data_IF_159871113506
#
_entry.id   IF_159871113506
#
_cell.length_a   1.000
_cell.length_b   1.000
_cell.length_c   1.000
_cell.angle_alpha   90.00
_cell.angle_beta   90.00
_cell.angle_gamma   90.00
#
_symmetry.space_group_name_H-M   'P 1'
#
loop_
_entity.id
_entity.type
_entity.pdbx_description
1 polymer ?
#
# COMPACT_ATOMS: atom_id res chain seq x y z
N UNK A 1 45.20 -76.28 5.18
CA UNK A 1 44.99 -76.11 6.58
C UNK A 1 45.71 -75.71 7.14
N UNK A 2 45.40 -74.58 8.00
CA UNK A 2 45.50 -74.31 9.42
C UNK A 2 46.48 -74.67 10.02
N UNK A 3 47.47 -73.92 10.96
CA UNK A 3 47.00 -72.62 11.79
C UNK A 3 48.46 -71.97 12.77
N UNK A 4 48.49 -70.89 13.10
CA UNK A 4 49.22 -69.95 13.85
C UNK A 4 49.35 -69.06 14.23
N UNK A 5 49.54 -68.20 15.14
CA UNK A 5 49.10 -67.70 15.88
C UNK A 5 49.43 -65.79 16.12
N UNK A 6 49.17 -64.87 16.54
CA UNK A 6 49.47 -63.88 17.19
C UNK A 6 50.62 -62.99 17.81
N UNK A 7 50.43 -61.51 17.30
CA UNK A 7 51.69 -60.40 18.53
C UNK A 7 52.78 -60.52 18.19
N UNK A 8 53.44 -58.86 17.93
CA UNK A 8 53.11 -58.02 18.34
C UNK A 8 54.05 -56.87 17.35
N UNK A 9 54.05 -55.88 17.88
CA UNK A 9 55.44 -54.84 17.70
C UNK A 9 55.15 -54.25 16.25
N UNK A 10 54.83 -52.67 16.40
CA UNK A 10 55.45 -51.41 15.83
C UNK A 10 55.34 -50.36 16.54
N UNK A 11 55.49 -49.44 16.96
CA UNK A 11 55.18 -48.30 18.48
C UNK A 11 54.60 -46.84 16.78
N UNK A 12 53.96 -46.51 17.49
CA UNK A 12 53.91 -44.93 17.27
C UNK A 12 54.91 -44.14 16.89
N UNK A 13 55.50 -43.54 15.85
CA UNK A 13 56.71 -42.22 15.72
C UNK A 13 55.96 -41.06 15.43
N UNK A 14 55.80 -40.06 16.83
CA UNK A 14 56.03 -38.91 16.88
C UNK A 14 55.98 -37.99 15.62
N UNK A 15 55.40 -37.22 15.82
CA UNK A 15 55.21 -35.77 15.46
C UNK A 15 53.48 -34.99 15.02
N UNK A 16 53.44 -33.60 15.34
CA UNK A 16 53.62 -33.05 16.58
C UNK A 16 52.24 -32.80 17.10
N UNK A 17 51.92 -31.70 18.56
CA UNK A 17 50.96 -30.95 18.69
C UNK A 17 50.77 -29.47 18.09
N UNK A 18 50.39 -29.59 17.39
CA UNK A 18 49.83 -27.86 16.69
C UNK A 18 48.75 -27.46 17.31
N UNK A 19 48.82 -26.64 18.58
CA UNK A 19 47.69 -25.86 18.83
C UNK A 19 47.84 -24.63 17.90
N UNK A 20 46.63 -24.43 17.66
CA UNK A 20 46.46 -22.72 16.76
C UNK A 20 44.92 -23.23 16.03
N UNK A 21 43.75 -22.81 15.82
CA UNK A 21 43.76 -21.29 17.07
C UNK A 21 42.35 -20.59 16.96
N UNK A 22 42.26 -19.92 17.76
CA UNK A 22 40.92 -19.15 17.68
C UNK A 22 40.87 -18.88 16.27
N UNK A 23 39.41 -18.71 15.81
CA UNK A 23 39.61 -18.15 14.71
C UNK A 23 38.73 -16.53 14.89
N UNK A 24 39.58 -15.61 14.35
CA UNK A 24 38.93 -14.31 15.30
C UNK A 24 37.76 -13.72 14.34
N UNK A 25 37.63 -14.27 13.33
CA UNK A 25 36.21 -14.29 12.40
C UNK A 25 35.15 -14.17 13.03
N UNK A 26 34.77 -15.31 13.83
CA UNK A 26 33.37 -15.11 14.48
C UNK A 26 32.89 -14.16 15.62
N UNK A 27 32.13 -13.88 14.52
CA UNK A 27 31.49 -12.01 15.51
C UNK A 27 30.37 -12.81 16.17
N UNK A 28 30.07 -12.06 17.43
CA UNK A 28 29.13 -12.72 18.51
C UNK A 28 28.03 -13.19 17.62
N UNK A 29 27.72 -12.34 16.50
CA UNK A 29 25.97 -11.87 16.24
C UNK A 29 26.08 -13.78 15.03
N UNK A 30 27.15 -14.75 15.06
CA UNK A 30 26.94 -15.83 14.44
C UNK A 30 26.64 -16.53 15.46
N UNK A 31 27.04 -16.15 16.74
CA UNK A 31 26.81 -17.75 17.72
C UNK A 31 25.41 -17.11 18.34
N UNK A 32 25.08 -15.97 18.29
CA UNK A 32 23.72 -15.57 18.73
C UNK A 32 22.75 -15.80 17.85
N UNK A 33 22.74 -16.06 16.11
CA UNK A 33 21.97 -16.40 15.23
C UNK A 33 21.61 -17.76 15.39
N UNK A 34 22.93 -18.54 16.04
CA UNK A 34 22.82 -20.35 15.92
C UNK A 34 21.87 -20.79 16.67
N UNK A 35 21.88 -19.92 18.12
CA UNK A 35 21.11 -20.09 19.21
C UNK A 35 19.43 -20.12 18.87
N UNK A 36 19.58 -19.17 18.24
CA UNK A 36 17.89 -18.59 18.12
C UNK A 36 17.73 -19.42 16.81
N UNK A 37 18.53 -20.01 16.18
CA UNK A 37 17.85 -20.68 14.96
C UNK A 37 17.59 -22.12 15.70
N UNK A 38 18.41 -22.57 16.65
CA UNK A 38 18.10 -23.87 17.07
C UNK A 38 17.44 -23.93 18.19
N UNK A 39 16.95 -22.72 19.08
CA UNK A 39 15.98 -22.25 19.80
C UNK A 39 14.49 -22.70 18.71
N UNK A 40 13.91 -22.45 17.92
CA UNK A 40 13.36 -21.76 16.90
C UNK A 40 12.86 -23.15 16.58
N UNK A 41 14.21 -24.22 16.09
CA UNK A 41 14.22 -25.98 15.86
C UNK A 41 13.94 -27.00 16.57
N UNK A 42 13.96 -26.40 18.17
CA UNK A 42 13.90 -27.06 19.13
C UNK A 42 12.52 -27.05 19.76
N UNK A 43 11.57 -25.64 19.32
CA UNK A 43 9.65 -25.41 19.18
C UNK A 43 8.61 -26.39 18.31
N UNK A 44 8.81 -27.73 18.63
CA UNK A 44 7.93 -28.21 17.60
C UNK A 44 6.63 -27.68 17.58
N UNK A 45 5.63 -28.30 16.58
CA UNK A 45 4.31 -27.18 16.09
C UNK A 45 3.32 -27.43 16.93
N UNK A 46 3.81 -27.77 18.28
CA UNK A 46 2.39 -27.76 19.48
C UNK A 46 2.69 -27.21 20.36
N UNK A 47 3.50 -25.99 20.87
CA UNK A 47 3.64 -24.87 21.95
C UNK A 47 2.62 -23.67 21.08
N UNK A 48 1.81 -23.24 21.76
CA UNK A 48 1.44 -21.94 21.90
C UNK A 48 1.96 -21.44 22.84
N UNK A 49 2.77 -20.35 21.91
CA UNK A 49 3.94 -18.99 22.49
C UNK A 49 3.01 -18.49 23.29
N UNK A 50 2.93 -18.37 24.34
CA UNK A 50 3.25 -17.83 25.35
C UNK A 50 3.49 -16.07 25.66
N UNK A 51 3.15 -15.00 25.96
CA UNK A 51 2.91 -13.40 25.79
C UNK A 51 4.60 -13.44 25.95
N UNK A 52 5.15 -14.11 26.89
CA UNK A 52 6.55 -13.76 27.74
C UNK A 52 7.38 -14.18 26.39
N UNK A 53 7.33 -15.09 25.96
CA UNK A 53 8.42 -16.08 24.74
C UNK A 53 8.56 -15.19 23.71
N UNK A 54 7.66 -13.51 23.06
CA UNK A 54 7.65 -12.71 21.88
C UNK A 54 9.05 -11.57 22.44
N UNK A 55 10.28 -11.69 21.80
CA UNK A 55 11.29 -10.45 22.46
C UNK A 55 10.63 -9.13 22.26
N UNK A 56 10.62 -8.27 23.17
CA UNK A 56 9.96 -7.68 23.17
C UNK A 56 11.07 -6.11 22.71
N UNK A 57 10.84 -5.44 22.14
CA UNK A 57 11.19 -4.18 21.41
C UNK A 57 12.26 -3.65 22.45
N UNK A 58 11.54 -3.46 23.99
CA UNK A 58 13.04 -3.17 24.85
C UNK A 58 14.01 -3.80 25.07
N UNK A 59 13.89 -5.04 24.70
CA UNK A 59 15.35 -5.93 25.50
C UNK A 59 16.38 -5.77 23.99
N UNK A 60 16.07 -5.53 23.06
CA UNK A 60 17.30 -5.17 21.67
C UNK A 60 17.28 -4.31 20.83
N UNK A 61 17.28 -3.29 21.25
CA UNK A 61 17.22 -1.69 20.44
C UNK A 61 17.83 -1.67 18.62
N UNK A 62 18.90 -2.97 18.82
CA UNK A 62 19.70 -3.22 17.39
C UNK A 62 19.18 -4.65 16.84
N UNK A 63 17.99 -4.95 17.15
CA UNK A 63 17.55 -5.90 15.97
C UNK A 63 17.79 -5.97 15.14
N UNK A 64 18.33 -6.55 14.13
CA UNK A 64 18.34 -6.20 12.66
C UNK A 64 17.20 -5.98 12.21
N UNK A 65 17.53 -5.19 11.06
CA UNK A 65 15.73 -4.77 10.77
C UNK A 65 15.11 -5.76 9.66
N UNK A 66 16.03 -6.90 9.15
CA UNK A 66 15.88 -8.14 8.79
C UNK A 66 14.77 -9.15 9.49
N UNK A 67 14.88 -9.14 11.09
CA UNK A 67 14.46 -9.88 11.69
C UNK A 67 12.55 -9.67 12.29
N UNK A 68 12.19 -8.05 11.46
CA UNK A 68 10.95 -7.83 11.49
C UNK A 68 10.29 -8.15 10.59
N UNK A 69 10.92 -8.31 9.57
CA UNK A 69 10.24 -8.74 7.74
C UNK A 69 10.58 -10.37 7.90
N UNK A 70 11.62 -11.43 8.64
CA UNK A 70 11.72 -12.02 8.83
C UNK A 70 10.20 -12.93 9.66
N UNK A 71 10.15 -12.29 11.42
CA UNK A 71 8.62 -12.44 11.83
C UNK A 71 7.80 -11.99 11.24
N UNK A 72 7.58 -11.16 10.42
CA UNK A 72 6.11 -11.04 9.59
C UNK A 72 6.17 -11.94 8.50
N UNK A 73 6.98 -12.49 8.51
CA UNK A 73 6.98 -13.51 7.17
C UNK A 73 6.74 -14.91 7.40
N UNK A 74 6.89 -15.27 8.48
CA UNK A 74 6.69 -16.73 9.63
C UNK A 74 5.60 -16.31 10.13
N UNK A 75 5.48 -15.32 10.75
CA UNK A 75 3.93 -15.16 11.25
C UNK A 75 3.25 -15.29 9.70
N UNK A 76 3.03 -14.96 8.50
CA UNK A 76 2.40 -14.92 7.68
C UNK A 76 2.27 -16.51 7.46
N UNK A 77 3.18 -17.41 7.66
CA UNK A 77 3.62 -18.48 7.01
C UNK A 77 2.67 -19.82 8.23
N UNK A 78 2.61 -19.32 9.42
CA UNK A 78 2.21 -20.03 10.41
C UNK A 78 0.71 -19.45 10.98
N UNK A 79 -0.23 -18.85 9.58
CA UNK A 79 -1.17 -18.54 9.20
C UNK A 79 -2.06 -17.21 10.42
N UNK A 80 -0.96 -16.33 10.95
CA UNK A 80 -0.95 -15.54 12.32
C UNK A 80 -1.88 -14.23 11.35
N UNK A 81 -2.77 -13.39 12.02
CA UNK A 81 -3.01 -12.11 11.31
C UNK A 81 -2.25 -11.26 12.14
N UNK A 82 -1.24 -10.55 11.44
CA UNK A 82 -0.23 -9.77 12.30
C UNK A 82 -1.18 -8.21 12.19
N UNK A 83 -0.69 -7.68 13.55
CA UNK A 83 -1.93 -6.60 13.66
C UNK A 83 -1.27 -5.37 12.37
N UNK A 84 -2.19 -4.09 12.11
CA UNK A 84 -2.29 -3.51 11.11
C UNK A 84 -0.87 -2.36 11.72
N UNK A 85 -0.27 -2.15 10.27
CA UNK A 85 0.77 -1.35 10.69
C UNK A 85 0.46 0.10 11.23
N UNK A 86 1.17 1.01 12.34
CA UNK A 86 0.40 1.77 13.08
C UNK A 86 0.25 3.35 12.68
N UNK A 87 0.55 3.35 11.11
CA UNK A 87 0.24 4.93 10.49
C UNK A 87 -0.89 4.18 9.45
N UNK A 88 -1.46 2.86 9.49
CA UNK A 88 -2.41 2.35 8.51
C UNK A 88 -3.74 3.39 8.89
N UNK A 89 -3.90 4.05 7.52
CA UNK A 89 -5.24 5.02 7.45
C UNK A 89 -4.52 6.48 7.88
N UNK A 90 -3.29 6.75 8.36
CA UNK A 90 -3.16 8.33 9.10
C UNK A 90 -3.29 9.29 7.79
N UNK A 91 -2.71 8.38 6.69
CA UNK A 91 -2.70 9.58 5.49
C UNK A 91 -4.11 10.38 5.35
N UNK A 92 -4.85 9.21 4.88
CA UNK A 92 -6.33 9.65 4.96
C UNK A 92 -6.99 10.43 5.65
N UNK A 93 -6.87 10.17 7.40
CA UNK A 93 -7.40 10.53 8.37
C UNK A 93 -7.23 11.87 8.20
N UNK A 94 -5.67 12.59 7.82
CA UNK A 94 -4.75 14.11 8.08
C UNK A 94 -6.10 14.59 6.53
N UNK A 95 -6.05 14.22 5.77
CA UNK A 95 -6.23 14.14 4.08
C UNK A 95 -8.12 14.82 4.34
N UNK A 96 -8.78 13.81 4.83
CA UNK A 96 -9.89 14.51 4.93
C UNK A 96 -10.53 15.63 5.26
N UNK A 97 -10.15 16.33 6.47
CA UNK A 97 -10.09 17.49 7.05
C UNK A 97 -9.72 18.90 5.69
N UNK A 98 -8.49 18.33 5.59
CA UNK A 98 -7.86 19.40 4.58
C UNK A 98 -8.42 19.61 3.56
N UNK A 99 -8.68 18.29 2.61
CA UNK A 99 -9.57 18.55 1.58
C UNK A 99 -11.19 18.60 1.82
N UNK A 100 -11.82 18.88 2.63
CA UNK A 100 -12.57 19.64 2.80
C UNK A 100 -12.97 21.06 2.77
N UNK A 101 -12.15 21.38 3.58
CA UNK A 101 -11.79 22.88 3.83
C UNK A 101 -11.47 23.48 2.40
N UNK A 102 -10.29 22.97 2.20
CA UNK A 102 -9.76 23.39 0.63
C UNK A 102 -10.72 23.19 -0.72
N UNK A 103 -11.60 22.03 -0.45
CA UNK A 103 -12.21 22.13 -1.22
C UNK A 103 -13.92 22.89 -1.37
N UNK A 104 -14.44 23.37 -0.03
CA UNK A 104 -15.19 24.37 0.27
C UNK A 104 -14.33 25.59 -0.60
N UNK A 105 -13.54 25.98 -0.35
CA UNK A 105 -12.65 27.29 -0.98
C UNK A 105 -12.98 26.99 -2.58
N UNK A 106 -12.36 26.10 -3.06
CA UNK A 106 -12.64 25.61 -4.63
C UNK A 106 -13.91 25.96 -4.77
N UNK A 107 -14.87 25.61 -4.48
CA UNK A 107 -16.09 25.63 -4.70
C UNK A 107 -16.79 26.90 -4.56
N UNK A 108 -16.03 28.01 -3.61
CA UNK A 108 -16.57 29.29 -3.60
C UNK A 108 -15.68 30.40 -4.31
N UNK A 109 -14.96 29.88 -4.67
CA UNK A 109 -14.27 30.62 -6.03
C UNK A 109 -14.22 30.39 -7.57
N UNK A 110 -15.45 29.06 -8.05
CA UNK A 110 -16.01 29.26 -8.87
C UNK A 110 -16.28 30.22 -9.82
N UNK A 111 -16.26 30.52 -10.90
CA UNK A 111 -17.06 31.51 -11.84
C UNK A 111 -17.88 31.29 -12.44
N UNK A 112 -18.36 30.28 -12.33
CA UNK A 112 -19.70 29.98 -12.52
C UNK A 112 -20.69 29.04 -12.20
N UNK A 113 -22.26 28.67 -12.00
CA UNK A 113 -22.62 27.50 -11.64
C UNK A 113 -22.21 26.47 -11.72
N UNK A 114 -21.86 26.63 -12.64
CA UNK A 114 -21.37 24.72 -13.67
C UNK A 114 -20.26 24.28 -13.02
N UNK A 115 -19.10 25.32 -12.91
CA UNK A 115 -17.77 24.77 -12.05
C UNK A 115 -18.42 24.64 -10.27
N UNK A 116 -18.98 25.57 -10.08
CA UNK A 116 -19.46 25.35 -8.76
C UNK A 116 -19.50 23.88 -8.03
N UNK A 117 -20.67 23.59 -8.69
CA UNK A 117 -21.69 21.72 -9.46
C UNK A 117 -20.63 20.64 -9.51
N UNK A 118 -19.29 21.47 -10.35
CA UNK A 118 -18.59 20.43 -11.15
C UNK A 118 -17.61 20.04 -9.42
N UNK A 119 -17.14 21.19 -9.11
CA UNK A 119 -15.80 21.38 -7.59
C UNK A 119 -16.83 20.43 -6.74
N UNK A 120 -18.21 20.92 -6.42
CA UNK A 120 -19.03 19.96 -5.59
C UNK A 120 -18.74 18.50 -5.50
N UNK A 121 -19.24 18.43 -7.10
CA UNK A 121 -18.93 16.82 -6.98
C UNK A 121 -17.70 16.28 -6.47
N UNK A 122 -16.78 16.88 -6.80
CA UNK A 122 -15.26 16.38 -6.77
C UNK A 122 -14.86 16.50 -5.12
N UNK A 123 -15.26 17.53 -4.45
CA UNK A 123 -15.23 17.78 -3.05
C UNK A 123 -16.02 16.29 -2.16
N UNK A 124 -17.16 16.43 -2.76
CA UNK A 124 -18.05 15.06 -1.92
C UNK A 124 -17.04 13.85 -2.31
N UNK A 125 -16.93 13.02 -3.64
CA UNK A 125 -16.05 12.44 -3.89
C UNK A 125 -14.92 11.88 -3.17
N UNK A 126 -14.06 12.87 -2.98
CA UNK A 126 -13.00 12.91 -2.06
C UNK A 126 -12.94 12.76 -0.94
N UNK A 127 -14.29 13.02 -0.37
CA UNK A 127 -14.37 12.86 1.08
C UNK A 127 -15.07 11.83 1.51
N UNK A 128 -15.84 11.51 0.44
CA UNK A 128 -16.44 10.07 0.39
C UNK A 128 -15.20 9.25 0.61
N UNK A 129 -14.06 9.18 -0.42
CA UNK A 129 -12.86 8.46 -0.01
C UNK A 129 -12.26 8.61 0.64
N UNK A 130 -11.75 9.74 1.32
CA UNK A 130 -10.48 10.12 2.82
C UNK A 130 -11.29 9.62 4.10
N UNK A 131 -12.80 10.04 3.83
CA UNK A 131 -13.32 9.76 5.11
C UNK A 131 -13.82 8.30 5.17
N UNK A 132 -14.02 7.50 4.31
CA UNK A 132 -14.08 6.36 4.64
C UNK A 132 -13.06 5.12 5.05
N UNK A 133 -12.47 5.80 4.29
CA UNK A 133 -11.05 4.86 4.24
C UNK A 133 -10.43 5.41 5.86
N UNK A 134 -10.35 6.32 6.26
CA UNK A 134 -9.78 6.70 7.39
C UNK A 134 -10.79 5.82 8.73
N UNK A 135 -12.30 5.94 8.53
CA UNK A 135 -13.07 5.71 9.25
C UNK A 135 -12.71 3.77 9.10
N UNK A 136 -12.45 3.11 7.91
CA UNK A 136 -11.98 1.63 7.92
C UNK A 136 -10.95 1.41 8.53
N UNK A 137 -9.58 2.10 8.59
CA UNK A 137 -8.70 1.66 8.87
C UNK A 137 -8.44 2.05 9.98
N UNK A 138 -8.61 2.98 10.81
CA UNK A 138 -8.38 3.36 12.37
C UNK A 138 -9.50 2.82 13.00
N UNK A 139 -10.87 2.54 12.60
CA UNK A 139 -11.53 1.82 13.66
C UNK A 139 -11.49 0.17 14.22
N UNK A 140 -11.78 -0.38 15.23
CA UNK A 140 -11.77 -1.41 15.44
C UNK A 140 -13.62 -1.85 15.35
N UNK A 141 -13.81 -2.40 14.33
CA UNK A 141 -14.92 -3.11 13.55
C UNK A 141 -15.41 -4.06 13.72
N UNK A 142 -16.51 -4.59 14.17
CA UNK A 142 -17.08 -6.08 14.03
C UNK A 142 -17.00 -6.68 12.29
N UNK A 143 -16.90 -8.26 12.43
CA UNK A 143 -16.28 -8.95 10.89
C UNK A 143 -17.35 -7.99 10.00
N UNK A 144 -18.91 -7.89 10.29
CA UNK A 144 -19.96 -7.62 9.32
C UNK A 144 -19.33 -5.93 8.74
N UNK A 145 -19.37 -5.28 9.99
CA UNK A 145 -19.09 -3.79 9.66
C UNK A 145 -17.56 -4.02 9.06
N UNK A 146 -16.50 -4.54 8.92
CA UNK A 146 -15.13 -4.05 8.18
C UNK A 146 -15.60 -5.00 7.26
N UNK A 147 -16.14 -5.59 7.01
CA UNK A 147 -16.88 -6.46 5.11
C UNK A 147 -17.30 -5.36 4.65
N UNK A 148 -18.35 -4.16 5.26
CA UNK A 148 -19.02 -3.15 4.48
C UNK A 148 -17.95 -1.86 4.51
N UNK A 149 -17.47 -1.66 5.28
CA UNK A 149 -16.42 -0.31 5.51
C UNK A 149 -15.89 -0.53 4.54
N UNK A 150 -14.81 -2.16 4.09
CA UNK A 150 -13.84 -2.19 3.52
C UNK A 150 -14.64 -2.25 1.76
N UNK A 151 -16.07 -2.61 1.70
CA UNK A 151 -16.68 -2.46 0.18
C UNK A 151 -16.45 -1.15 -0.15
N UNK A 152 -16.66 0.14 0.50
CA UNK A 152 -17.31 1.08 0.42
C UNK A 152 -15.86 2.07 0.11
N UNK A 153 -14.58 2.02 0.92
CA UNK A 153 -13.02 1.95 0.48
C UNK A 153 -12.84 1.63 -0.35
N UNK A 154 -12.89 0.59 -1.03
CA UNK A 154 -12.76 0.22 -2.72
C UNK A 154 -13.78 0.97 -3.78
N UNK A 155 -14.86 0.65 -3.48
CA UNK A 155 -15.76 1.26 -4.17
C UNK A 155 -15.84 2.78 -4.57
N UNK A 156 -15.12 3.29 -3.61
CA UNK A 156 -14.96 4.83 -3.73
C UNK A 156 -13.90 5.43 -4.50
N UNK A 157 -13.24 4.82 -4.67
CA UNK A 157 -11.81 4.56 -5.48
C UNK A 157 -12.41 5.20 -7.61
N UNK A 158 -13.64 4.23 -7.60
CA UNK A 158 -14.39 4.36 -8.94
C UNK A 158 -14.99 5.70 -8.60
N UNK A 159 -15.53 6.57 -7.74
CA UNK A 159 -16.54 7.28 -7.55
C UNK A 159 -15.56 8.88 -7.86
N UNK A 160 -14.43 8.77 -7.05
CA UNK A 160 -13.16 9.91 -7.13
C UNK A 160 -12.39 10.20 -8.33
N UNK A 161 -12.28 9.13 -9.26
CA UNK A 161 -11.71 9.14 -10.52
C UNK A 161 -12.72 9.61 -11.29
N UNK A 162 -14.44 9.52 -11.17
CA UNK A 162 -14.93 10.02 -12.41
C UNK A 162 -15.54 11.49 -11.32
N UNK A 163 -14.97 11.54 -10.12
CA UNK A 163 -15.32 12.94 -9.48
C UNK A 163 -13.75 14.20 -9.84
N UNK A 164 -13.01 13.87 -9.95
CA UNK A 164 -12.01 13.97 -10.56
C UNK A 164 -12.17 14.57 -11.68
N UNK A 165 -13.02 13.85 -12.73
CA UNK A 165 -12.92 14.14 -14.41
C UNK A 165 -13.97 15.39 -14.31
N UNK A 166 -14.67 15.42 -13.75
CA UNK A 166 -15.74 16.59 -13.87
C UNK A 166 -15.56 17.83 -13.68
N UNK A 167 -14.79 18.63 -12.76
CA UNK A 167 -14.41 19.98 -12.74
C UNK A 167 -13.69 20.42 -13.86
N UNK A 168 -12.67 19.55 -14.21
CA UNK A 168 -11.57 19.59 -15.30
C UNK A 168 -12.22 19.51 -17.04
N UNK A 169 -12.90 18.84 -17.10
CA UNK A 169 -13.77 18.14 -17.99
C UNK A 169 -14.77 19.57 -18.41
N UNK A 170 -15.73 20.40 -17.29
CA UNK A 170 -16.23 21.44 -17.27
C UNK A 170 -15.51 22.58 -17.44
N UNK A 171 -14.68 22.64 -16.81
CA UNK A 171 -13.77 23.69 -17.32
C UNK A 171 -12.90 24.01 -18.27
N UNK A 172 -12.40 22.94 -19.22
CA UNK A 172 -11.34 22.79 -20.24
C UNK A 172 -11.47 22.17 -21.31
N UNK A 173 -12.93 21.26 -21.26
CA UNK A 173 -13.26 20.70 -22.52
C UNK A 173 -14.46 21.24 -23.32
N UNK A 174 -14.16 21.52 -24.53
CA UNK A 174 -15.80 21.49 -25.44
C UNK A 174 -17.16 20.72 -24.78
N UNK A 175 -18.08 21.22 -25.06
CA UNK A 175 -19.03 20.70 -24.04
C UNK A 175 -19.38 19.31 -24.46
N UNK A 176 -19.07 18.80 -26.34
CA UNK A 176 -19.37 17.01 -26.51
C UNK A 176 -18.49 16.41 -25.91
N UNK A 177 -17.05 17.12 -25.80
CA UNK A 177 -15.87 16.21 -25.40
C UNK A 177 -16.13 16.25 -23.63
N UNK A 178 -16.40 17.14 -23.07
CA UNK A 178 -16.78 16.83 -22.04
C UNK A 178 -17.95 15.62 -21.34
N UNK A 179 -18.92 15.79 -21.89
CA UNK A 179 -20.30 15.05 -22.05
C UNK A 179 -20.04 13.38 -22.55
N UNK A 180 -18.80 13.38 -23.34
CA UNK A 180 -18.20 11.87 -23.82
C UNK A 180 -17.43 11.48 -22.43
N UNK A 181 -16.30 12.56 -21.75
CA UNK A 181 -15.52 11.83 -21.35
C UNK A 181 -16.30 11.53 -19.66
N UNK A 182 -17.28 12.47 -19.14
CA UNK A 182 -17.86 12.52 -18.29
C UNK A 182 -18.72 11.13 -18.13
N UNK A 183 -19.49 10.76 -19.33
CA UNK A 183 -20.24 9.62 -19.51
C UNK A 183 -19.48 8.49 -19.40
N UNK A 184 -17.88 8.28 -19.93
CA UNK A 184 -17.64 7.40 -19.72
C UNK A 184 -16.75 6.82 -18.13
N UNK A 185 -16.60 8.34 -17.72
CA UNK A 185 -15.53 8.50 -16.09
C UNK A 185 -17.26 7.53 -15.36
N UNK A 186 -18.78 8.20 -15.56
CA UNK A 186 -19.67 8.51 -14.44
C UNK A 186 -20.18 6.88 -14.67
N UNK A 187 -20.58 6.19 -16.06
CA UNK A 187 -20.59 5.02 -16.43
C UNK A 187 -19.38 3.75 -16.08
N UNK A 188 -18.43 4.36 -16.23
CA UNK A 188 -17.39 3.20 -15.34
C UNK A 188 -17.47 2.98 -14.28
N UNK A 189 -17.63 3.96 -13.30
CA UNK A 189 -17.65 4.32 -12.19
C UNK A 189 -19.10 4.04 -11.67
N UNK A 190 -20.43 4.04 -12.19
CA UNK A 190 -21.10 3.43 -11.77
C UNK A 190 -21.03 1.62 -12.16
N UNK A 191 -20.62 0.97 -12.93
CA UNK A 191 -20.34 -0.40 -13.00
C UNK A 191 -19.56 -0.92 -12.15
N UNK A 192 -17.96 -0.16 -11.98
CA UNK A 192 -17.03 -0.18 -10.80
C UNK A 192 -17.72 -0.68 -9.62
N UNK A 193 -18.49 0.75 -9.09
CA UNK A 193 -19.20 0.84 -7.87
C UNK A 193 -20.22 -0.72 -7.80
N UNK A 194 -21.19 -0.66 -8.22
CA UNK A 194 -21.93 -2.16 -8.64
C UNK A 194 -21.10 -3.45 -8.59
N UNK A 195 -19.94 -3.75 -9.20
CA UNK A 195 -19.00 -4.72 -9.10
C UNK A 195 -18.27 -4.75 -7.43
N UNK A 196 -18.40 -3.48 -6.93
CA UNK A 196 -17.85 -4.08 -5.73
C UNK A 196 -18.64 -3.85 -4.88
N UNK A 197 -20.10 -3.60 -4.76
CA UNK A 197 -21.23 -3.70 -3.82
C UNK A 197 -21.55 -5.50 -3.73
N UNK A 198 -21.84 -6.12 -4.65
CA UNK A 198 -22.50 -7.14 -4.99
C UNK A 198 -21.20 -8.13 -5.75
N UNK A 199 -20.26 -8.20 -5.73
CA UNK A 199 -19.30 -8.99 -5.89
C UNK A 199 -17.99 -8.92 -4.98
N UNK A 200 -18.18 -9.46 -3.79
CA UNK A 200 -17.27 -9.23 -2.28
C UNK A 200 -15.61 -10.21 -2.76
N UNK A 201 -15.88 -11.40 -2.88
CA UNK A 201 -14.89 -11.77 -3.23
C UNK A 201 -13.58 -11.66 -4.38
N UNK A 202 -14.44 -10.48 -5.71
CA UNK A 202 -13.44 -10.14 -6.57
C UNK A 202 -12.16 -10.09 -6.38
N UNK A 203 -11.10 -10.78 -7.13
CA UNK A 203 -10.22 -10.33 -6.97
C UNK A 203 -9.15 -9.26 -7.58
N UNK A 204 -7.78 -9.13 -6.99
CA UNK A 204 -7.12 -7.71 -7.29
C UNK A 204 -6.98 -7.48 -8.20
N UNK A 205 -6.33 -8.79 -9.08
CA UNK A 205 -6.10 -8.39 -10.52
C UNK A 205 -7.31 -7.76 -11.39
N UNK A 206 -8.24 -8.14 -10.89
CA UNK A 206 -9.46 -7.61 -11.82
C UNK A 206 -9.75 -6.57 -11.94
N UNK A 207 -10.22 -5.87 -10.68
CA UNK A 207 -10.25 -4.40 -10.16
C UNK A 207 -9.25 -3.15 -10.35
N UNK A 208 -7.44 -3.67 -9.89
CA UNK A 208 -6.88 -2.59 -10.05
C UNK A 208 -6.75 -2.31 -11.08
N UNK A 209 -6.65 -2.78 -12.02
CA UNK A 209 -6.81 -2.65 -13.46
C UNK A 209 -7.86 -1.71 -13.80
N UNK A 210 -8.94 -1.89 -13.59
CA UNK A 210 -10.25 -1.01 -14.06
C UNK A 210 -9.73 0.22 -13.35
N UNK A 211 -9.03 0.16 -12.18
CA UNK A 211 -9.06 1.96 -11.59
C UNK A 211 -8.25 2.31 -12.73
N UNK A 212 -6.70 1.35 -12.93
CA UNK A 212 -5.83 2.15 -13.90
C UNK A 212 -6.44 2.60 -14.95
N UNK A 213 -7.17 1.70 -15.93
CA UNK A 213 -8.21 2.13 -17.19
C UNK A 213 -9.02 2.77 -17.07
N UNK A 214 -9.66 3.20 -16.40
CA UNK A 214 -10.64 4.48 -15.92
C UNK A 214 -9.79 5.92 -15.78
N UNK A 215 -8.89 5.38 -14.91
CA UNK A 215 -7.81 6.84 -14.44
C UNK A 215 -7.13 7.77 -15.50
N UNK A 216 -6.95 6.47 -16.40
CA UNK A 216 -6.20 6.94 -17.28
C UNK A 216 -7.10 7.47 -19.02
N UNK A 217 -8.32 7.65 -18.80
CA UNK A 217 -8.89 7.79 -19.93
C UNK A 217 -8.73 9.22 -20.48
N UNK A 218 -8.13 10.78 -19.52
CA UNK A 218 -7.93 11.79 -19.35
C UNK A 218 -6.85 11.60 -20.95
N UNK A 219 -5.99 10.72 -21.05
CA UNK A 219 -4.76 10.75 -22.11
C UNK A 219 -5.34 11.30 -22.81
N UNK A 220 -6.55 10.25 -23.63
CA UNK A 220 -7.03 10.80 -24.94
C UNK A 220 -7.64 11.92 -25.32
N UNK A 221 -7.51 13.41 -24.12
CA UNK A 221 -8.03 14.22 -24.13
C UNK A 221 -7.04 15.22 -23.74
N UNK A 222 -5.49 14.72 -24.07
CA UNK A 222 -4.19 15.51 -23.23
C UNK A 222 -4.27 16.79 -24.58
N UNK A 223 -4.16 16.75 -25.77
CA UNK A 223 -4.14 17.96 -26.60
C UNK A 223 -5.18 19.01 -26.64
N UNK A 224 -6.73 18.69 -25.78
CA UNK A 224 -7.74 19.21 -25.53
C UNK A 224 -7.20 19.88 -24.12
N UNK A 225 -6.77 19.21 -23.24
CA UNK A 225 -6.72 19.72 -21.96
C UNK A 225 -5.43 20.97 -21.91
N UNK A 226 -4.77 20.49 -22.32
CA UNK A 226 -3.75 21.54 -23.30
C UNK A 226 -4.17 22.60 -24.18
N UNK A 227 -4.84 22.95 -24.72
CA UNK A 227 -5.88 23.86 -25.34
C UNK A 227 -6.21 24.59 -24.28
N UNK A 228 -6.98 23.60 -23.58
CA UNK A 228 -7.83 24.72 -21.99
C UNK A 228 -6.97 24.63 -21.24
N UNK A 229 -6.02 24.55 -20.84
CA UNK A 229 -5.09 24.24 -19.50
C UNK A 229 -3.50 24.95 -19.71
N UNK A 230 -2.86 24.66 -20.42
CA UNK A 230 -2.19 24.50 -20.42
C UNK A 230 -0.93 23.45 -20.37
N UNK A 231 -0.02 23.58 -20.23
CA UNK A 231 1.07 22.43 -19.79
C UNK A 231 0.99 22.06 -18.72
N UNK A 232 0.84 22.98 -17.18
CA UNK A 232 0.91 23.15 -16.33
C UNK A 232 -0.24 21.71 -15.55
N UNK A 233 -1.36 21.93 -16.45
CA UNK A 233 -2.33 21.12 -16.17
C UNK A 233 -2.25 19.71 -16.77
N UNK A 234 -1.10 19.92 -17.83
CA UNK A 234 -1.21 18.41 -18.44
C UNK A 234 0.25 17.81 -17.18
N UNK A 235 1.20 18.77 -16.55
CA UNK A 235 1.90 17.48 -16.31
C UNK A 235 1.80 17.72 -15.02
N UNK A 236 0.50 18.33 -14.26
CA UNK A 236 -0.17 17.98 -12.96
C UNK A 236 -1.12 16.65 -13.36
N UNK A 237 -1.76 16.55 -14.10
CA UNK A 237 -2.64 15.01 -14.39
C UNK A 237 -1.60 14.20 -14.78
N UNK A 238 -0.58 14.16 -15.53
CA UNK A 238 0.36 13.03 -15.66
C UNK A 238 1.23 12.90 -14.92
N UNK A 239 1.83 13.47 -13.74
CA UNK A 239 2.21 13.16 -12.54
C UNK A 239 1.10 12.21 -11.47
N UNK A 240 0.02 13.23 -11.30
CA UNK A 240 -0.97 12.81 -10.70
C UNK A 240 -1.29 10.86 -11.06
N UNK A 241 -1.76 11.09 -12.25
CA UNK A 241 -1.77 9.77 -12.75
C UNK A 241 -0.59 8.68 -12.82
N UNK A 242 0.60 9.19 -12.80
CA UNK A 242 1.77 8.31 -12.48
C UNK A 242 1.68 7.79 -11.30
N UNK A 243 1.66 8.56 -10.29
CA UNK A 243 1.41 8.62 -8.76
C UNK A 243 0.36 7.63 -8.02
N UNK A 244 -0.69 7.74 -9.28
CA UNK A 244 -1.75 6.52 -8.86
C UNK A 244 -1.34 5.19 -9.20
N UNK A 245 -0.71 5.42 -10.39
CA UNK A 245 -0.64 4.09 -10.62
C UNK A 245 0.71 3.19 -10.30
N UNK A 246 2.08 3.94 -9.70
CA UNK A 246 3.01 3.50 -8.98
C UNK A 246 2.12 2.73 -7.20
N UNK A 247 1.03 3.49 -6.46
CA UNK A 247 0.53 3.19 -5.44
C UNK A 247 -0.43 2.20 -6.24
N UNK A 248 -1.12 2.02 -7.04
CA UNK A 248 -1.62 0.81 -7.14
C UNK A 248 -0.88 -0.35 -7.53
N UNK A 249 0.00 -0.21 -8.03
CA UNK A 249 1.20 -1.12 -8.68
C UNK A 249 1.70 -1.73 -7.20
N UNK A 250 2.21 -1.09 -6.32
CA UNK A 250 3.05 -1.56 -4.86
C UNK A 250 1.53 -1.91 -4.06
N UNK A 251 0.39 -1.67 -4.40
CA UNK A 251 -0.72 -2.67 -3.54
C UNK A 251 -0.88 -4.03 -4.28
N UNK A 252 -0.93 -4.11 -6.06
CA UNK A 252 -0.88 -5.12 -6.65
C UNK A 252 -0.06 -6.10 -5.97
N UNK A 253 1.04 -5.57 -6.13
CA UNK A 253 2.33 -6.77 -5.64
C UNK A 253 2.53 -6.86 -4.59
N UNK A 254 1.99 -6.05 -3.45
CA UNK A 254 2.45 -6.21 -2.31
C UNK A 254 3.83 -5.90 -1.58
N UNK A 255 4.65 -5.12 -2.58
CA UNK A 255 5.55 -4.26 -2.44
C UNK A 255 6.46 -3.65 -2.91
N UNK A 256 7.49 -2.48 -2.76
CA UNK A 256 7.81 -3.15 -1.06
C UNK A 256 7.13 -3.09 -0.05
N UNK A 257 7.48 -3.31 0.86
CA UNK A 257 6.82 -3.70 2.49
C UNK A 257 8.13 -2.78 3.16
N UNK A 258 8.01 -1.55 3.39
CA UNK A 258 9.28 -1.25 3.91
C UNK A 258 9.71 -1.16 5.49
N UNK A 259 8.43 -1.03 6.26
CA UNK A 259 8.75 -1.56 7.53
C UNK A 259 6.78 -2.09 7.86
N UNK A 260 6.82 -3.36 8.52
CA UNK A 260 5.52 -4.67 8.85
C UNK A 260 4.60 -3.45 9.93
N UNK A 261 5.48 -3.13 10.57
CA UNK A 261 5.01 -2.57 11.93
C UNK A 261 3.98 -1.38 11.82
N UNK A 262 5.22 -0.14 11.04
CA UNK A 262 4.81 1.11 10.87
C UNK A 262 4.30 1.66 9.72
N UNK A 263 5.13 1.09 8.37
CA UNK A 263 4.69 1.99 7.07
C UNK A 263 4.98 0.38 6.17
N UNK A 264 3.80 -0.24 5.77
CA UNK A 264 3.66 -1.41 4.67
C UNK A 264 3.27 -0.44 3.94
N UNK A 265 3.59 -1.88 2.39
CA UNK A 265 2.71 -1.75 1.40
C UNK A 265 1.92 -0.78 0.91
N UNK A 266 0.61 -0.60 2.10
CA UNK A 266 -0.78 -0.41 1.62
C UNK A 266 -0.51 1.48 2.27
N UNK A 267 0.37 2.02 2.92
CA UNK A 267 0.99 3.04 3.38
C UNK A 267 1.24 3.87 2.15
N UNK A 268 2.33 3.01 1.45
CA UNK A 268 2.54 3.55 -0.14
C UNK A 268 1.83 3.91 -0.86
N UNK A 269 0.42 2.80 -1.03
CA UNK A 269 -0.74 3.15 -1.98
C UNK A 269 -1.48 4.30 -1.38
N UNK A 270 -1.30 4.82 -0.08
CA UNK A 270 -2.15 5.65 0.28
C UNK A 270 -1.78 6.95 0.16
N UNK A 271 -0.08 6.70 0.03
CA UNK A 271 0.55 8.09 0.26
C UNK A 271 0.71 8.32 -1.56
N UNK A 272 0.47 7.70 -2.18
CA UNK A 272 0.66 7.19 -3.92
C UNK A 272 -0.62 7.53 -4.15
N UNK A 273 -1.97 7.78 -3.34
CA UNK A 273 -3.01 8.15 -3.64
C UNK A 273 -3.37 9.72 -3.57
N UNK A 274 -2.48 10.36 -2.82
CA UNK A 274 -2.57 11.24 -1.36
C UNK A 274 -1.52 12.44 -2.56
N UNK A 275 -0.98 12.38 -2.77
CA UNK A 275 -0.12 12.57 -3.73
C UNK A 275 -0.36 12.71 -5.20
N UNK A 276 -1.41 11.45 -5.74
CA UNK A 276 -1.77 11.84 -7.02
C UNK A 276 -3.22 12.86 -6.89
N UNK A 277 -3.51 12.78 -6.13
CA UNK A 277 -5.14 13.70 -5.08
C UNK A 277 -4.62 15.02 -5.19
N UNK A 278 -3.27 15.39 -4.78
CA UNK A 278 -3.07 16.23 -4.89
C UNK A 278 -2.98 16.90 -5.60
N UNK A 279 -1.94 16.44 -6.62
CA UNK A 279 -1.66 17.15 -8.26
C UNK A 279 -2.91 17.67 -8.92
N UNK A 280 -3.65 16.28 -8.49
CA UNK A 280 -5.19 16.76 -9.46
C UNK A 280 -5.88 17.96 -8.96
N UNK A 281 -5.63 18.08 -7.04
CA UNK A 281 -6.58 18.69 -6.71
C UNK A 281 -5.90 20.21 -7.31
N UNK A 282 -4.60 20.57 -7.52
CA UNK A 282 -4.55 21.29 -7.93
C UNK A 282 -4.12 22.02 -9.31
N UNK A 283 -4.20 20.81 -10.22
CA UNK A 283 -4.50 21.14 -11.80
C UNK A 283 -6.06 21.67 -11.58
N UNK A 284 -7.15 21.06 -10.98
CA UNK A 284 -8.56 21.75 -10.70
C UNK A 284 -8.29 23.17 -10.23
N UNK A 285 -7.77 23.22 -9.43
CA UNK A 285 -7.45 25.14 -8.58
C UNK A 285 -7.14 25.77 -9.16
N UNK A 286 -6.26 25.45 -10.87
CA UNK A 286 -5.80 26.68 -11.65
C UNK A 286 -6.52 26.41 -12.67
N UNK A 287 -7.58 25.60 -13.15
CA UNK A 287 -8.93 25.43 -14.11
C UNK A 287 -9.98 26.29 -13.94
N UNK A 288 -10.07 26.21 -12.47
CA UNK A 288 -11.46 26.87 -12.55
C UNK A 288 -12.00 28.36 -12.08
N UNK A 289 -10.47 29.06 -12.54
CA UNK A 289 -10.79 30.38 -12.30
C UNK A 289 -11.51 31.06 -13.17
#
# INVERSE_FOLDING_TARGET
MSSGPRRDHTGPGSAPATASRDDPARTPDDAALREAVEAVSETGPDRGLLDDDIPSATDHPFAPRTLTHAMAARARQLGLQLPKPRLRGMLHLFAFPATMVAGLVLVALGESLAIRLACVIFVVTAGLLFGVSATYHRGTWSPQRAIMLRRFDHANIFLIIAGTYTPIAVALLQPRQAVTLLGIAWGGAAVGVAFRLFWTGAPRWLYVPAYIALGWVAVFYMPQLHAGGGWPVVWLLLAGGLAYTAGAVVYALKRPDPSPVWFGFHEIFHAGTLAGFACHFVAVAISVR
#
